data_IF_867878333973
#
_entry.id   IF_867878333973
#
_cell.length_a   1.000
_cell.length_b   1.000
_cell.length_c   1.000
_cell.angle_alpha   90.00
_cell.angle_beta   90.00
_cell.angle_gamma   90.00
#
_symmetry.space_group_name_H-M   'P 1'
#
loop_
_entity.id
_entity.type
_entity.pdbx_description
1 polymer ?
#
# COMPACT_ATOMS: atom_id res chain seq x y z
N UNK A 1 0.77 -4.37 -9.62
CA UNK A 1 1.63 -4.40 -8.34
C UNK A 1 1.83 -5.65 -8.08
N UNK A 2 3.26 -5.41 -7.44
CA UNK A 2 4.40 -6.16 -7.11
C UNK A 2 3.49 -6.96 -6.29
N UNK A 3 4.10 -8.18 -6.27
CA UNK A 3 2.52 -8.89 -5.28
C UNK A 3 4.00 -9.11 -4.37
N UNK A 4 3.55 -9.14 -2.96
CA UNK A 4 4.19 -9.52 -1.50
C UNK A 4 4.35 -11.05 -1.56
N UNK A 5 6.04 -11.86 -2.12
CA UNK A 5 5.72 -12.91 -1.66
C UNK A 5 5.85 -13.76 -0.21
N UNK A 6 5.04 -14.86 -0.46
CA UNK A 6 4.76 -15.78 0.43
C UNK A 6 5.06 -15.50 1.49
N UNK A 7 6.55 -15.90 2.89
CA UNK A 7 6.54 -15.79 4.33
C UNK A 7 6.46 -13.86 4.64
N UNK A 8 6.73 -13.08 3.64
CA UNK A 8 6.96 -11.92 4.02
C UNK A 8 5.66 -11.53 4.31
N UNK A 9 4.69 -12.03 3.49
CA UNK A 9 2.93 -11.78 3.35
C UNK A 9 2.24 -12.34 4.89
N UNK A 10 2.67 -13.35 5.91
CA UNK A 10 2.73 -13.65 6.69
C UNK A 10 2.86 -13.04 7.76
N UNK A 11 4.22 -13.03 8.04
CA UNK A 11 4.72 -11.85 9.04
C UNK A 11 4.19 -10.60 8.86
N UNK A 12 3.70 -9.61 7.76
CA UNK A 12 3.11 -8.45 8.16
C UNK A 12 2.05 -8.69 8.40
N UNK A 13 1.11 -10.12 8.18
CA UNK A 13 -0.33 -10.41 8.55
C UNK A 13 -0.16 -10.07 9.98
N UNK A 14 1.02 -10.76 10.79
CA UNK A 14 0.46 -11.25 12.01
C UNK A 14 0.91 -9.89 12.75
N UNK A 15 1.79 -9.02 12.00
CA UNK A 15 2.15 -7.33 12.52
C UNK A 15 1.03 -6.85 13.07
N UNK A 16 0.41 -6.62 11.69
CA UNK A 16 -1.44 -5.91 11.33
C UNK A 16 -2.43 -6.58 12.22
N UNK A 17 -2.46 -7.74 12.72
CA UNK A 17 -3.47 -8.18 13.75
C UNK A 17 -3.04 -8.52 14.80
N UNK A 18 -1.77 -9.33 15.48
CA UNK A 18 -1.39 -9.45 16.88
C UNK A 18 -0.44 -8.09 17.59
N UNK A 19 -0.17 -7.64 16.15
CA UNK A 19 0.68 -5.72 17.32
C UNK A 19 2.17 -6.55 17.15
N UNK A 20 2.71 -7.97 17.45
CA UNK A 20 3.63 -7.77 17.21
C UNK A 20 4.13 -9.34 17.09
N UNK A 21 5.17 -9.77 16.00
CA UNK A 21 5.70 -11.52 15.84
C UNK A 21 6.81 -11.63 16.09
N UNK A 22 7.15 -12.79 15.72
CA UNK A 22 8.98 -13.36 15.92
C UNK A 22 9.02 -14.59 14.34
N UNK A 23 9.92 -13.36 13.85
CA UNK A 23 10.22 -14.14 12.47
C UNK A 23 12.03 -15.01 13.20
N UNK A 24 12.48 -16.00 12.18
CA UNK A 24 13.68 -16.53 12.21
C UNK A 24 14.09 -16.40 10.15
N UNK A 25 15.70 -15.27 10.89
CA UNK A 25 16.57 -15.00 9.54
C UNK A 25 17.81 -15.44 10.04
N UNK A 26 18.06 -16.19 8.62
CA UNK A 26 19.38 -16.80 8.82
C UNK A 26 20.07 -17.63 10.06
N UNK A 27 18.92 -18.30 11.01
CA UNK A 27 18.90 -18.65 12.01
C UNK A 27 18.54 -17.97 13.13
N UNK A 28 18.52 -16.77 13.13
CA UNK A 28 18.40 -15.86 14.06
C UNK A 28 17.41 -15.30 14.51
N UNK A 29 16.28 -15.44 15.43
CA UNK A 29 15.22 -15.07 15.70
C UNK A 29 15.38 -13.47 15.87
N UNK A 30 14.61 -13.01 15.46
CA UNK A 30 13.98 -11.04 15.46
C UNK A 30 12.65 -10.66 15.90
N UNK A 31 12.46 -10.44 16.95
CA UNK A 31 11.44 -9.86 17.22
C UNK A 31 10.68 -8.08 16.47
N UNK A 32 9.72 -8.40 16.23
CA UNK A 32 8.81 -7.38 15.32
C UNK A 32 7.58 -6.52 15.95
N UNK A 33 7.81 -5.38 16.52
CA UNK A 33 6.50 -4.51 17.42
C UNK A 33 5.89 -3.42 16.22
N UNK A 34 4.89 -3.24 16.21
CA UNK A 34 4.19 -2.40 16.41
C UNK A 34 4.48 -0.75 16.89
N UNK A 35 5.59 0.05 16.70
CA UNK A 35 5.99 0.91 17.65
C UNK A 35 4.79 1.77 17.95
N UNK A 36 4.09 2.32 16.94
CA UNK A 36 2.80 3.34 17.16
C UNK A 36 1.71 2.89 16.26
N UNK A 37 0.61 2.73 16.90
CA UNK A 37 -0.91 2.37 16.87
C UNK A 37 -1.31 3.96 15.44
N UNK A 38 -1.49 3.48 14.41
CA UNK A 38 -1.92 4.77 13.44
C UNK A 38 -3.22 5.14 14.31
N UNK A 39 -3.37 6.33 13.83
CA UNK A 39 -3.90 7.32 14.46
C UNK A 39 -6.23 6.79 13.57
N UNK A 40 -5.54 6.78 12.71
CA UNK A 40 -6.84 6.10 11.81
C UNK A 40 -6.80 4.91 10.99
N UNK A 41 -7.71 4.50 10.07
CA UNK A 41 -7.96 3.14 9.52
C UNK A 41 -8.03 4.04 7.99
N UNK A 42 -7.41 3.51 7.08
CA UNK A 42 -7.95 3.60 5.80
C UNK A 42 -9.22 3.66 5.27
N UNK A 43 -10.08 3.08 6.19
CA UNK A 43 -11.72 3.10 5.91
C UNK A 43 -12.22 4.00 6.87
N UNK A 44 -12.06 4.98 8.01
CA UNK A 44 -12.07 5.54 8.29
C UNK A 44 -12.12 7.29 7.41
N UNK A 45 -10.40 6.80 6.91
CA UNK A 45 -10.51 8.60 6.66
C UNK A 45 -10.96 8.37 4.76
N UNK A 46 -11.15 7.18 4.04
CA UNK A 46 -12.55 6.97 3.10
C UNK A 46 -13.77 7.38 3.52
N UNK A 47 -14.36 7.06 4.44
CA UNK A 47 -15.35 7.50 5.61
C UNK A 47 -16.04 9.16 5.62
N UNK A 48 -14.42 9.48 5.90
CA UNK A 48 -14.57 10.96 6.78
C UNK A 48 -13.76 12.43 5.31
N UNK A 49 -13.39 11.49 4.32
CA UNK A 49 -13.05 11.93 3.02
C UNK A 49 -13.53 11.40 1.85
N UNK A 50 -14.82 11.97 1.65
CA UNK A 50 -16.00 11.50 0.24
C UNK A 50 -14.97 12.13 -1.18
N UNK A 51 -14.09 12.71 -1.10
CA UNK A 51 -13.46 13.30 -2.50
C UNK A 51 -12.36 12.33 -2.75
N UNK A 52 -11.79 11.61 -1.61
CA UNK A 52 -10.90 10.71 -1.31
C UNK A 52 -11.51 9.73 -1.79
N UNK A 53 -12.49 8.99 -1.28
CA UNK A 53 -13.75 8.04 -1.75
C UNK A 53 -13.61 8.14 -3.80
N UNK A 54 -13.88 9.41 -3.92
CA UNK A 54 -13.92 9.12 -5.13
C UNK A 54 -12.84 9.27 -6.13
N UNK A 55 -11.70 9.55 -5.17
CA UNK A 55 -10.38 9.33 -5.70
C UNK A 55 -9.88 8.11 -6.04
N UNK A 56 -9.62 7.33 -5.15
CA UNK A 56 -9.90 5.88 -5.15
C UNK A 56 -10.61 5.17 -6.10
N UNK A 57 -11.96 5.38 -6.30
CA UNK A 57 -13.01 4.68 -7.37
C UNK A 57 -12.64 4.47 -8.58
N UNK A 58 -12.26 6.12 -8.89
CA UNK A 58 -11.34 6.50 -10.53
C UNK A 58 -10.14 5.48 -10.13
N UNK A 59 -9.48 5.78 -9.77
CA UNK A 59 -8.20 5.12 -9.76
C UNK A 59 -8.31 3.66 -10.04
N UNK A 60 -9.06 2.93 -9.25
CA UNK A 60 -9.60 1.98 -9.58
C UNK A 60 -9.77 1.19 -10.86
N UNK A 61 -10.73 2.48 -11.39
CA UNK A 61 -11.55 2.23 -13.06
C UNK A 61 -10.13 2.18 -13.56
N UNK A 62 -9.33 3.27 -13.67
CA UNK A 62 -8.34 3.20 -14.11
C UNK A 62 -7.42 2.28 -14.18
N UNK A 63 -6.98 1.53 -13.48
CA UNK A 63 -5.81 0.12 -13.24
C UNK A 63 -6.77 -0.80 -14.09
N UNK A 64 -7.99 -0.80 -14.34
CA UNK A 64 -9.12 -1.80 -14.69
C UNK A 64 -8.92 -1.38 -16.43
N UNK A 65 -9.02 0.06 -16.83
CA UNK A 65 -9.09 0.05 -17.68
C UNK A 65 -7.87 0.14 -18.58
N UNK A 66 -6.68 0.13 -17.89
CA UNK A 66 -4.99 -0.09 -18.61
C UNK A 66 -4.26 1.78 -18.43
N UNK A 67 -5.16 2.04 -17.86
CA UNK A 67 -4.70 3.55 -17.42
C UNK A 67 -3.67 3.64 -16.52
N UNK A 68 -2.27 3.28 -16.58
CA UNK A 68 -1.31 3.14 -15.54
C UNK A 68 -0.61 3.53 -16.41
N UNK A 69 0.15 4.60 -15.90
CA UNK A 69 1.74 5.04 -16.26
C UNK A 69 2.42 4.73 -15.61
N UNK A 70 4.16 4.60 -15.83
CA UNK A 70 5.43 4.39 -15.30
C UNK A 70 6.06 5.90 -15.09
N UNK A 71 6.64 5.61 -14.23
CA UNK A 71 7.32 7.57 -13.80
C UNK A 71 8.04 7.64 -15.08
N UNK A 72 8.21 7.29 -15.95
CA UNK A 72 9.40 7.80 -17.11
C UNK A 72 8.08 8.57 -18.11
N UNK A 73 6.77 7.35 -18.45
CA UNK A 73 5.90 7.80 -19.05
C UNK A 73 5.27 9.38 -18.48
N UNK A 74 5.03 9.61 -17.22
CA UNK A 74 4.56 10.88 -16.62
C UNK A 74 5.56 11.76 -16.84
N UNK A 75 6.82 11.33 -16.47
CA UNK A 75 7.54 12.85 -16.85
C UNK A 75 7.63 12.84 -18.35
N UNK A 76 7.37 12.03 -19.46
CA UNK A 76 7.27 12.73 -20.83
C UNK A 76 6.52 13.83 -21.07
N UNK A 77 4.70 13.21 -20.62
CA UNK A 77 3.91 13.51 -20.27
C UNK A 77 4.04 15.09 -20.17
N UNK A 78 4.52 15.52 -18.99
CA UNK A 78 4.97 17.10 -18.23
C UNK A 78 5.69 17.56 -19.18
N UNK A 79 6.93 17.11 -19.58
CA UNK A 79 7.82 17.55 -20.68
C UNK A 79 6.55 18.12 -22.17
N UNK A 80 5.91 17.34 -22.89
CA UNK A 80 4.67 17.57 -23.67
C UNK A 80 3.65 18.52 -22.97
N UNK A 81 3.24 18.96 -21.83
CA UNK A 81 2.27 19.41 -21.22
C UNK A 81 1.08 18.95 -21.53
N UNK A 82 1.11 17.24 -21.57
CA UNK A 82 -0.29 16.70 -21.15
C UNK A 82 -0.59 16.55 -19.94
N UNK A 83 -0.38 17.14 -19.13
CA UNK A 83 -0.46 16.83 -17.35
C UNK A 83 -1.34 18.58 -17.06
#
# INVERSE_FOLDING_TARGET
MKKLEGRIAEVMKGIIHDGDTVIEIDGKKYYLSLSEEPETTVAEDVKDDPDLKQKLLQAKKDILDGKTYTSDEVMEMIDQGEV
#
